data_IF_433734258372
#
_entry.id   IF_433734258372
#
_cell.length_a   1.000
_cell.length_b   1.000
_cell.length_c   1.000
_cell.angle_alpha   90.00
_cell.angle_beta   90.00
_cell.angle_gamma   90.00
#
_symmetry.space_group_name_H-M   'P 1'
#
loop_
_entity.id
_entity.type
_entity.pdbx_description
1 polymer ?
#
# COMPACT_ATOMS: atom_id res chain seq x y z
N UNK A 1 -20.21 -5.53 -5.54
CA UNK A 1 -21.26 -4.53 -5.96
C UNK A 1 -22.38 -5.21 -6.16
N UNK A 2 -23.26 -5.06 -4.86
CA UNK A 2 -24.37 -5.74 -4.63
C UNK A 2 -25.58 -5.28 -5.41
N UNK A 3 -25.90 -5.82 -6.48
CA UNK A 3 -26.94 -5.74 -7.34
C UNK A 3 -28.38 -6.98 -6.60
N UNK A 4 -29.48 -6.02 -6.52
CA UNK A 4 -30.52 -6.69 -6.22
C UNK A 4 -31.15 -7.36 -7.71
N UNK A 5 -31.20 -8.74 -7.20
CA UNK A 5 -31.21 -9.89 -8.39
C UNK A 5 -33.10 -9.43 -8.66
N UNK A 6 -33.16 -8.76 -9.66
CA UNK A 6 -34.57 -8.54 -10.09
C UNK A 6 -34.65 -8.59 -12.11
N UNK A 7 -33.08 -7.89 -12.06
CA UNK A 7 -33.36 -7.92 -13.89
C UNK A 7 -31.86 -8.30 -14.71
N UNK A 8 -32.21 -9.79 -15.05
CA UNK A 8 -31.46 -10.60 -15.20
C UNK A 8 -31.64 -11.12 -16.56
N UNK A 9 -30.94 -10.37 -17.31
CA UNK A 9 -30.26 -10.62 -18.95
C UNK A 9 -29.04 -10.51 -19.11
N UNK A 10 -27.81 -10.16 -17.83
CA UNK A 10 -26.19 -10.30 -18.14
C UNK A 10 -25.63 -11.53 -18.67
N UNK A 11 -25.20 -11.17 -18.93
CA UNK A 11 -24.67 -12.89 -19.75
C UNK A 11 -23.10 -13.16 -19.53
N UNK A 12 -22.50 -12.26 -18.02
CA UNK A 12 -21.27 -12.11 -18.10
C UNK A 12 -20.65 -11.12 -18.30
N UNK A 13 -19.42 -10.49 -17.74
CA UNK A 13 -18.75 -9.18 -18.18
C UNK A 13 -17.20 -9.62 -17.77
N UNK A 14 -16.07 -8.82 -18.34
CA UNK A 14 -14.74 -8.62 -18.08
C UNK A 14 -14.44 -7.77 -17.35
N UNK A 15 -13.71 -8.08 -15.61
CA UNK A 15 -12.82 -7.06 -15.70
C UNK A 15 -12.04 -6.80 -16.76
N UNK A 16 -11.40 -5.69 -16.96
CA UNK A 16 -10.55 -5.20 -18.10
C UNK A 16 -9.64 -4.31 -17.53
N UNK A 17 -9.66 -3.90 -16.30
CA UNK A 17 -8.57 -2.91 -15.70
C UNK A 17 -8.82 -3.40 -13.85
N UNK A 18 -7.26 -3.10 -13.54
CA UNK A 18 -7.24 -3.34 -11.90
C UNK A 18 -6.49 -2.39 -11.27
N UNK A 19 -6.91 -1.68 -10.67
CA UNK A 19 -5.54 -0.66 -9.59
C UNK A 19 -5.28 -0.69 -8.55
N UNK A 20 -4.26 -0.83 -7.79
CA UNK A 20 -4.12 -0.95 -6.45
C UNK A 20 -3.79 1.14 -6.47
N UNK A 21 -4.55 1.44 -5.08
CA UNK A 21 -4.28 2.32 -4.33
C UNK A 21 -3.91 2.36 -3.11
N UNK A 22 -2.96 2.79 -2.28
CA UNK A 22 -2.51 2.74 -0.66
C UNK A 22 -2.16 4.28 -0.42
N UNK A 23 -2.93 3.72 0.62
CA UNK A 23 -3.30 5.52 1.26
C UNK A 23 -2.87 5.87 2.76
N UNK A 24 -2.21 4.37 3.12
CA UNK A 24 -1.56 4.26 4.34
C UNK A 24 0.18 4.49 3.95
N UNK A 25 -0.25 6.15 4.42
CA UNK A 25 1.36 7.03 4.22
C UNK A 25 2.09 6.92 5.44
N UNK A 26 3.06 7.00 4.84
CA UNK A 26 4.50 7.07 5.97
C UNK A 26 4.74 8.73 5.80
N UNK A 27 4.70 9.49 6.41
CA UNK A 27 5.40 10.32 7.13
C UNK A 27 6.95 10.46 7.32
N UNK A 28 7.69 10.95 6.75
CA UNK A 28 9.51 11.89 6.57
C UNK A 28 9.60 12.10 8.04
N UNK A 29 10.94 12.03 8.43
CA UNK A 29 11.10 12.83 9.66
C UNK A 29 11.15 13.87 9.47
N UNK A 30 10.36 14.90 10.93
CA UNK A 30 10.22 16.74 10.32
C UNK A 30 11.64 16.95 11.01
N UNK A 31 12.97 16.27 11.49
CA UNK A 31 13.81 16.52 11.72
C UNK A 31 15.34 15.35 11.76
N UNK A 32 16.41 15.42 11.15
CA UNK A 32 17.31 14.57 11.13
C UNK A 32 18.38 15.28 11.98
N UNK A 33 19.06 14.50 13.33
CA UNK A 33 20.06 14.58 13.71
C UNK A 33 21.36 13.68 13.05
N UNK A 34 21.94 14.79 12.52
CA UNK A 34 23.65 14.45 12.18
C UNK A 34 25.16 15.43 12.17
N UNK A 35 25.63 15.36 11.69
CA UNK A 35 26.97 15.76 11.35
C UNK A 35 26.66 16.81 11.02
N UNK A 36 25.82 17.31 9.75
CA UNK A 36 25.27 18.33 8.69
C UNK A 36 24.29 19.20 9.30
N UNK A 37 23.52 18.26 10.48
CA UNK A 37 22.24 19.35 10.85
C UNK A 37 22.91 19.98 12.41
N UNK A 38 24.43 19.47 12.45
CA UNK A 38 24.97 19.26 14.24
C UNK A 38 24.66 21.09 14.63
N UNK A 39 23.69 21.42 15.81
CA UNK A 39 24.25 22.65 16.10
C UNK A 39 23.55 23.53 15.89
N UNK A 40 22.14 22.85 15.22
CA UNK A 40 20.99 23.94 14.53
C UNK A 40 20.06 24.20 15.85
N UNK A 41 19.10 25.29 15.75
CA UNK A 41 18.14 25.08 17.13
C UNK A 41 16.92 24.76 16.04
N UNK A 42 16.67 23.56 17.09
CA UNK A 42 14.92 23.43 16.53
C UNK A 42 13.91 23.36 17.66
N UNK A 43 12.88 23.25 17.30
CA UNK A 43 11.55 23.40 17.50
C UNK A 43 10.49 22.42 17.67
N UNK A 44 10.44 21.64 19.32
CA UNK A 44 9.37 20.40 18.97
C UNK A 44 7.97 20.86 19.43
N UNK A 45 7.08 20.55 18.83
CA UNK A 45 5.67 20.24 18.90
C UNK A 45 5.36 18.82 19.14
N UNK A 46 4.42 17.98 20.00
CA UNK A 46 3.72 16.74 19.78
C UNK A 46 3.70 16.22 19.04
N UNK A 47 4.12 15.16 18.88
CA UNK A 47 3.53 14.19 17.26
C UNK A 47 4.65 14.46 16.55
N UNK A 48 5.73 15.95 16.47
CA UNK A 48 6.81 15.05 15.61
C UNK A 48 8.18 14.36 15.69
N UNK A 49 8.35 14.04 14.66
CA UNK A 49 9.29 12.90 14.45
C UNK A 49 10.24 13.57 13.94
N UNK A 50 12.11 13.03 15.08
CA UNK A 50 12.99 12.94 14.40
C UNK A 50 13.84 11.63 14.33
N UNK A 51 14.44 11.50 13.17
CA UNK A 51 15.27 10.52 13.19
C UNK A 51 16.68 10.99 13.47
N UNK A 52 17.37 10.13 14.61
CA UNK A 52 18.41 10.05 14.77
C UNK A 52 19.55 9.43 13.78
N UNK A 53 20.16 10.03 12.92
CA UNK A 53 21.13 9.52 11.62
C UNK A 53 22.38 8.97 12.13
N UNK A 54 22.86 10.07 13.04
CA UNK A 54 24.31 9.35 13.22
C UNK A 54 24.70 9.32 14.61
N UNK A 55 24.70 8.66 15.72
CA UNK A 55 25.17 8.37 16.79
C UNK A 55 26.43 8.80 17.30
N UNK A 56 26.66 9.66 18.01
CA UNK A 56 28.24 10.44 18.20
C UNK A 56 28.31 11.84 18.04
N UNK A 57 26.76 12.52 17.60
CA UNK A 57 26.70 13.88 17.51
C UNK A 57 25.93 14.72 18.56
N UNK A 58 25.64 13.62 19.50
CA UNK A 58 24.56 14.24 20.42
C UNK A 58 25.64 14.16 21.95
N UNK A 59 25.36 15.13 22.62
CA UNK A 59 26.04 15.83 23.72
C UNK A 59 26.13 14.96 24.84
N UNK A 60 24.21 14.17 24.60
CA UNK A 60 24.41 12.44 25.40
C UNK A 60 22.97 11.76 24.18
N UNK A 61 23.57 10.48 24.20
CA UNK A 61 23.52 9.52 23.80
C UNK A 61 22.47 9.12 23.49
N UNK A 62 21.41 9.24 22.62
CA UNK A 62 19.80 8.76 22.14
C UNK A 62 19.99 7.40 22.27
N UNK A 63 18.45 6.83 23.08
CA UNK A 63 18.56 6.05 24.75
C UNK A 63 18.45 4.47 23.58
N UNK A 64 18.32 4.30 22.32
CA UNK A 64 18.22 3.38 21.61
C UNK A 64 19.28 3.62 19.95
N UNK A 65 19.50 4.42 20.57
CA UNK A 65 20.80 5.13 18.91
C UNK A 65 19.94 5.51 18.27
N UNK A 66 20.55 4.99 17.22
CA UNK A 66 20.06 5.27 15.81
C UNK A 66 18.15 4.86 15.99
N UNK A 67 17.61 5.45 14.78
CA UNK A 67 16.26 5.21 14.40
C UNK A 67 15.53 6.73 14.69
N UNK A 68 14.34 6.36 14.85
CA UNK A 68 13.09 7.31 15.24
C UNK A 68 12.78 7.40 16.17
N UNK A 69 12.25 9.08 16.39
CA UNK A 69 11.82 9.14 17.59
C UNK A 69 10.56 10.23 17.79
N UNK A 70 9.55 9.95 18.27
CA UNK A 70 8.66 10.90 18.39
C UNK A 70 8.54 11.49 19.89
N UNK A 71 8.42 13.01 19.33
CA UNK A 71 8.27 14.10 20.57
C UNK A 71 6.92 13.78 21.24
N UNK A 72 6.69 13.71 22.42
CA UNK A 72 5.15 13.45 22.87
C UNK A 72 4.69 14.29 24.82
N UNK A 73 5.98 15.37 24.74
CA UNK A 73 5.88 16.25 25.70
C UNK A 73 4.65 17.41 25.41
N UNK A 74 4.19 17.83 26.49
CA UNK A 74 2.76 18.53 26.66
C UNK A 74 3.06 19.93 26.15
N UNK A 75 4.26 20.38 26.44
CA UNK A 75 4.86 21.60 26.32
C UNK A 75 5.90 21.45 24.56
N UNK A 76 5.82 22.97 23.84
CA UNK A 76 7.04 22.98 23.11
C UNK A 76 8.00 22.81 23.68
N UNK A 77 8.97 22.07 22.78
CA UNK A 77 10.84 21.35 23.22
C UNK A 77 11.82 22.61 22.70
N UNK A 78 12.23 23.45 23.29
CA UNK A 78 13.35 24.17 21.76
C UNK A 78 14.66 23.84 22.54
N UNK A 79 15.72 23.98 21.65
CA UNK A 79 17.01 23.54 21.68
C UNK A 79 17.76 23.42 20.60
N UNK A 80 18.71 23.74 20.80
CA UNK A 80 20.44 22.89 20.29
C UNK A 80 19.29 20.74 19.92
N UNK A 81 20.01 20.19 18.83
CA UNK A 81 19.17 18.98 18.21
C UNK A 81 20.21 18.47 18.56
N UNK A 82 21.61 18.92 18.75
CA UNK A 82 22.97 17.76 19.70
C UNK A 82 22.23 17.89 21.27
N UNK A 83 22.32 18.81 21.63
CA UNK A 83 22.17 19.02 23.21
C UNK A 83 20.79 18.49 23.78
N UNK A 84 20.02 18.44 23.10
CA UNK A 84 18.49 17.89 23.09
C UNK A 84 19.20 16.29 23.52
N UNK A 85 18.12 15.45 24.85
CA UNK A 85 18.20 14.41 25.12
C UNK A 85 17.05 13.71 24.63
N UNK A 86 17.47 12.60 23.86
CA UNK A 86 15.98 11.36 22.72
C UNK A 86 15.96 10.38 24.01
N UNK A 87 15.02 10.72 24.67
CA UNK A 87 14.73 9.68 25.61
C UNK A 87 13.85 8.58 24.79
N UNK A 88 13.73 7.40 25.19
CA UNK A 88 12.93 6.25 25.03
C UNK A 88 11.22 6.05 25.60
N UNK A 89 11.01 7.22 26.57
CA UNK A 89 9.51 7.28 26.90
C UNK A 89 9.29 7.92 28.31
N UNK A 90 10.32 8.22 28.80
CA UNK A 90 10.13 9.37 30.16
C UNK A 90 10.77 10.26 30.84
N UNK A 91 12.05 10.73 29.89
CA UNK A 91 12.75 11.62 30.76
C UNK A 91 12.38 13.16 30.03
N UNK A 92 12.30 13.25 28.33
CA UNK A 92 12.80 14.51 27.98
C UNK A 92 11.54 14.06 26.73
N UNK A 93 10.44 13.73 26.85
CA UNK A 93 9.40 13.52 26.45
C UNK A 93 9.77 12.95 24.40
N UNK A 94 10.46 11.79 25.19
CA UNK A 94 10.53 11.39 23.13
C UNK A 94 10.13 10.03 23.94
N UNK A 95 9.76 9.64 22.89
CA UNK A 95 9.42 8.01 22.33
C UNK A 95 9.95 7.28 21.30
N UNK A 96 10.55 6.15 21.45
CA UNK A 96 11.70 5.27 20.02
C UNK A 96 10.60 4.58 19.27
N UNK A 97 10.51 4.70 18.34
CA UNK A 97 9.15 4.78 16.96
C UNK A 97 10.09 3.07 16.50
N UNK A 98 11.52 3.15 16.63
CA UNK A 98 12.36 1.66 15.59
C UNK A 98 12.93 2.39 14.72
N UNK A 99 14.07 1.82 14.09
CA UNK A 99 14.40 2.37 12.58
C UNK A 99 13.78 2.53 11.53
N UNK A 100 12.38 1.60 11.58
CA UNK A 100 11.60 1.67 10.17
C UNK A 100 10.87 2.22 10.23
N UNK A 101 10.44 3.36 10.72
CA UNK A 101 9.46 4.22 11.18
C UNK A 101 8.92 4.92 9.82
N UNK A 102 9.23 5.53 9.03
CA UNK A 102 9.06 6.55 7.78
C UNK A 102 9.06 5.63 6.54
N UNK A 103 8.73 4.54 6.55
CA UNK A 103 8.88 3.16 5.50
C UNK A 103 7.50 2.79 4.87
N UNK A 104 6.92 2.98 4.27
CA UNK A 104 6.24 2.15 3.59
C UNK A 104 6.05 0.74 3.69
N UNK A 105 6.11 -0.27 3.63
CA UNK A 105 6.93 -1.78 3.08
C UNK A 105 5.76 -2.34 2.26
N UNK A 106 6.75 -2.64 0.99
CA UNK A 106 6.33 -3.50 0.33
C UNK A 106 5.37 -4.44 0.22
N UNK A 107 4.13 -4.50 -0.31
CA UNK A 107 3.36 -5.74 0.07
C UNK A 107 2.69 -6.28 -1.52
N UNK A 108 2.71 -8.00 -1.27
CA UNK A 108 2.29 -8.46 -2.17
C UNK A 108 0.40 -8.86 -2.55
N UNK A 109 -0.42 -8.21 -2.96
CA UNK A 109 -1.83 -8.68 -2.88
C UNK A 109 -2.01 -10.44 -4.27
N UNK A 110 -2.48 -10.81 -3.89
CA UNK A 110 -3.02 -12.10 -4.73
C UNK A 110 -4.62 -12.00 -4.99
N UNK A 111 -4.68 -12.15 -6.10
CA UNK A 111 -6.01 -11.86 -6.83
C UNK A 111 -7.19 -13.35 -6.69
N UNK A 112 -7.86 -13.73 -6.42
CA UNK A 112 -8.49 -14.82 -6.49
C UNK A 112 -9.43 -15.23 -7.07
N UNK A 113 -10.00 -15.97 -7.93
CA UNK A 113 -11.28 -16.24 -8.61
C UNK A 113 -12.03 -17.44 -7.86
N UNK A 114 -13.31 -17.27 -7.56
CA UNK A 114 -14.25 -18.48 -7.44
C UNK A 114 -15.29 -18.24 -8.46
N UNK A 115 -16.25 -19.43 -8.23
CA UNK A 115 -16.74 -20.24 -9.49
C UNK A 115 -18.05 -20.51 -8.85
N UNK A 116 -19.52 -19.69 -9.03
CA UNK A 116 -21.10 -20.06 -8.40
C UNK A 116 -20.58 -20.50 -6.80
N UNK A 117 -19.98 -20.18 -6.04
CA UNK A 117 -19.80 -20.32 -4.95
C UNK A 117 -20.35 -19.30 -4.21
N UNK A 118 -21.30 -19.22 -3.16
CA UNK A 118 -21.88 -18.21 -2.51
C UNK A 118 -21.32 -17.88 -0.89
N UNK A 119 -20.87 -19.39 -0.65
CA UNK A 119 -19.63 -19.14 0.79
C UNK A 119 -18.45 -19.56 0.37
N UNK A 120 -17.72 -18.10 0.19
CA UNK A 120 -16.03 -18.17 -0.42
C UNK A 120 -15.68 -18.56 0.95
N UNK A 121 -15.13 -19.68 1.42
CA UNK A 121 -13.97 -20.09 2.85
C UNK A 121 -12.43 -20.27 1.86
N UNK A 122 -11.58 -19.40 2.58
CA UNK A 122 -10.19 -19.63 2.47
C UNK A 122 -10.02 -21.09 2.85
N UNK A 123 -9.44 -21.53 1.68
CA UNK A 123 -8.78 -23.45 1.59
C UNK A 123 -9.83 -24.07 1.28
N UNK A 124 -11.18 -23.92 0.79
CA UNK A 124 -12.00 -25.00 -0.20
C UNK A 124 -11.45 -25.78 -0.50
N UNK A 125 -10.60 -24.76 -1.75
CA UNK A 125 -10.11 -25.58 -2.96
C UNK A 125 -11.03 -24.88 -4.18
N UNK A 126 -12.09 -24.05 -3.70
CA UNK A 126 -13.02 -23.16 -4.82
C UNK A 126 -12.26 -22.14 -5.42
N UNK A 127 -10.84 -21.67 -4.34
CA UNK A 127 -10.16 -20.23 -5.31
C UNK A 127 -9.26 -20.88 -6.49
N UNK A 128 -9.61 -20.40 -7.15
CA UNK A 128 -8.44 -19.91 -8.39
C UNK A 128 -7.37 -18.85 -8.35
N UNK A 129 -6.24 -19.07 -8.06
CA UNK A 129 -5.71 -17.23 -7.71
C UNK A 129 -5.32 -17.60 -9.51
N UNK A 130 -5.62 -16.11 -9.94
CA UNK A 130 -5.92 -15.47 -11.02
C UNK A 130 -4.13 -14.79 -11.12
N UNK A 131 -3.55 -13.78 -10.08
CA UNK A 131 -2.36 -13.36 -10.55
C UNK A 131 -2.06 -12.74 -9.09
N UNK A 132 -0.82 -12.59 -9.00
CA UNK A 132 -0.28 -11.70 -7.90
C UNK A 132 0.51 -10.84 -8.45
N UNK A 133 0.64 -9.04 -7.27
CA UNK A 133 0.91 -7.51 -7.50
C UNK A 133 1.50 -7.65 -6.76
N UNK A 134 2.93 -7.43 -6.94
CA UNK A 134 3.60 -7.06 -5.90
C UNK A 134 3.71 -5.31 -6.06
N UNK A 135 3.18 -4.44 -4.48
CA UNK A 135 3.14 -2.58 -5.12
C UNK A 135 4.59 -2.68 -4.03
N UNK A 136 5.56 -2.18 -4.74
CA UNK A 136 7.08 -2.19 -3.99
C UNK A 136 6.40 -0.80 -3.53
N UNK A 137 7.49 -1.00 -2.09
CA UNK A 137 7.64 0.43 -0.98
C UNK A 137 7.96 2.02 -1.56
N UNK A 138 6.70 2.37 -0.46
CA UNK A 138 6.36 3.88 -0.88
C UNK A 138 5.63 4.44 -2.32
N UNK A 139 5.40 3.17 -3.20
CA UNK A 139 4.26 3.62 -3.96
C UNK A 139 2.88 3.26 -3.69
N UNK A 140 2.18 4.76 -4.40
CA UNK A 140 1.33 4.72 -3.34
C UNK A 140 -0.11 4.43 -4.70
N UNK A 141 0.46 4.19 -5.73
CA UNK A 141 -0.68 3.45 -6.83
C UNK A 141 0.14 2.80 -8.29
N UNK A 142 -0.31 1.86 -8.31
CA UNK A 142 0.25 0.47 -9.37
C UNK A 142 -1.06 0.09 -9.99
N UNK A 143 -1.17 -0.26 -11.69
CA UNK A 143 -1.71 -0.68 -12.57
C UNK A 143 -1.38 -2.27 -12.13
N UNK A 144 -2.06 -2.94 -12.59
CA UNK A 144 -2.29 -4.50 -12.72
C UNK A 144 -2.44 -5.29 -14.15
N UNK A 145 -2.09 -4.44 -15.26
CA UNK A 145 -2.57 -4.81 -16.81
C UNK A 145 -1.49 -5.55 -17.00
N UNK A 146 0.05 -5.41 -16.02
CA UNK A 146 1.22 -5.69 -16.71
C UNK A 146 0.59 -7.27 -16.12
N UNK A 147 0.01 -7.43 -15.17
CA UNK A 147 0.08 -9.35 -14.81
C UNK A 147 -1.29 -9.54 -15.20
N UNK A 148 -2.12 -9.08 -15.28
CA UNK A 148 -3.61 -9.49 -16.16
C UNK A 148 -3.18 -10.58 -17.22
N UNK A 149 -4.45 -11.61 -16.53
CA UNK A 149 -4.33 -12.82 -18.03
C UNK A 149 -4.65 -12.08 -19.15
N UNK A 150 -4.37 -13.05 -20.34
CA UNK A 150 -4.79 -12.93 -21.74
C UNK A 150 -6.13 -13.33 -21.94
N UNK A 151 -7.08 -12.67 -22.86
CA UNK A 151 -8.14 -12.57 -23.14
C UNK A 151 -7.83 -13.68 -24.39
N UNK A 152 -8.80 -15.06 -24.55
CA UNK A 152 -8.75 -15.82 -25.17
C UNK A 152 -9.40 -15.30 -26.91
N UNK A 153 -10.10 -14.23 -26.59
CA UNK A 153 -10.90 -13.38 -27.79
C UNK A 153 -10.61 -12.21 -27.18
N UNK A 154 -10.07 -11.16 -28.50
CA UNK A 154 -10.16 -9.89 -27.81
C UNK A 154 -11.36 -8.96 -27.72
N UNK A 155 -11.37 -8.22 -27.05
CA UNK A 155 -12.72 -7.28 -26.94
C UNK A 155 -13.26 -6.61 -28.23
N UNK A 156 -13.42 -6.32 -28.74
CA UNK A 156 -14.00 -5.39 -29.87
C UNK A 156 -14.25 -4.35 -29.80
N UNK A 157 -14.78 -3.88 -28.70
CA UNK A 157 -15.70 -2.78 -28.19
C UNK A 157 -14.52 -1.72 -27.43
N UNK A 158 -13.19 -1.66 -27.13
CA UNK A 158 -12.40 -0.51 -26.85
C UNK A 158 -11.32 -0.03 -27.53
N UNK A 159 -11.45 -0.12 -29.17
CA UNK A 159 -10.29 -0.42 -30.27
C UNK A 159 -11.33 0.78 -31.29
N UNK A 160 -10.87 2.28 -31.44
CA UNK A 160 -10.88 3.05 -32.40
C UNK A 160 -11.34 2.39 -33.30
N UNK A 161 -12.85 2.56 -34.20
CA UNK A 161 -13.52 2.39 -35.16
C UNK A 161 -12.99 2.83 -36.59
N UNK A 162 -11.43 3.52 -36.61
CA UNK A 162 -10.63 3.76 -37.71
C UNK A 162 -9.77 2.92 -38.29
N UNK A 163 -9.29 1.63 -37.48
CA UNK A 163 -8.34 1.08 -37.68
C UNK A 163 -7.14 0.28 -37.00
N UNK A 164 -6.69 -0.54 -37.14
CA UNK A 164 -5.74 -1.55 -36.64
C UNK A 164 -4.27 -0.60 -36.68
N UNK A 165 -4.28 0.47 -35.84
CA UNK A 165 -3.22 1.93 -36.36
C UNK A 165 -2.18 1.41 -34.88
N UNK A 166 -0.93 1.37 -34.89
CA UNK A 166 0.03 1.33 -34.20
C UNK A 166 -0.83 2.02 -32.49
N UNK A 167 -1.43 2.29 -32.87
CA UNK A 167 -1.53 3.95 -31.29
C UNK A 167 -2.60 3.34 -30.65
N UNK A 168 -3.34 2.56 -30.74
CA UNK A 168 -4.48 1.92 -29.69
C UNK A 168 -4.16 0.34 -28.92
N UNK A 169 -3.57 0.30 -28.53
CA UNK A 169 -3.61 -1.55 -27.85
C UNK A 169 -5.35 -1.77 -27.75
N UNK A 170 -5.27 -3.12 -28.40
CA UNK A 170 -6.41 -3.53 -28.18
C UNK A 170 -6.17 -4.26 -26.80
N UNK A 171 -7.66 -4.09 -25.50
CA UNK A 171 -7.52 -4.65 -24.38
C UNK A 171 -7.73 -6.46 -24.44
N UNK A 172 -6.29 -7.32 -24.63
CA UNK A 172 -6.22 -8.11 -24.80
C UNK A 172 -6.03 -8.62 -23.08
N UNK A 173 -6.15 -8.45 -22.03
CA UNK A 173 -5.89 -9.06 -20.84
C UNK A 173 -7.58 -8.44 -20.09
N UNK A 174 -7.83 -8.90 -19.38
CA UNK A 174 -8.65 -9.14 -18.80
C UNK A 174 -9.04 -10.25 -17.65
N UNK A 175 -10.30 -10.15 -17.28
CA UNK A 175 -10.83 -11.52 -16.24
C UNK A 175 -12.59 -11.76 -16.79
N UNK A 176 -12.26 -13.04 -17.64
CA UNK A 176 -13.86 -13.57 -17.59
C UNK A 176 -14.68 -13.75 -16.55
N UNK A 177 -15.25 -12.94 -16.01
CA UNK A 177 -16.70 -13.41 -15.12
C UNK A 177 -18.00 -13.96 -15.53
N UNK A 178 -18.66 -15.02 -15.21
CA UNK A 178 -19.65 -15.56 -15.29
C UNK A 178 -20.51 -15.31 -14.44
N UNK A 179 -21.58 -15.63 -14.18
CA UNK A 179 -23.04 -15.22 -12.95
C UNK A 179 -22.31 -16.00 -12.01
N UNK A 180 -22.32 -15.10 -11.15
CA UNK A 180 -21.87 -15.75 -9.34
C UNK A 180 -20.30 -16.21 -9.33
N UNK A 181 -19.70 -15.45 -10.22
CA UNK A 181 -18.63 -14.97 -10.34
C UNK A 181 -17.90 -14.09 -9.35
N UNK A 182 -17.01 -14.34 -8.82
CA UNK A 182 -16.24 -13.15 -7.70
C UNK A 182 -14.78 -13.13 -7.30
N UNK A 183 -14.35 -12.05 -7.10
CA UNK A 183 -12.91 -12.16 -7.25
C UNK A 183 -12.34 -11.67 -5.86
N UNK A 184 -11.79 -12.29 -5.20
CA UNK A 184 -11.31 -11.42 -3.71
C UNK A 184 -9.63 -11.59 -3.99
N UNK A 185 -9.50 -10.49 -2.98
CA UNK A 185 -7.81 -10.29 -2.68
C UNK A 185 -7.74 -10.36 -1.32
N UNK A 186 -6.85 -10.76 -1.50
CA UNK A 186 -5.97 -11.50 0.46
C UNK A 186 -4.42 -10.86 -0.42
N UNK A 187 -3.91 -10.39 1.41
CA UNK A 187 -2.75 -10.19 1.16
C UNK A 187 -1.64 -11.48 1.35
N UNK A 188 -0.09 -11.24 0.49
CA UNK A 188 0.44 -12.22 1.24
C UNK A 188 1.18 -11.91 2.13
N UNK A 189 1.48 -12.96 2.90
CA UNK A 189 1.98 -13.00 4.47
C UNK A 189 3.54 -12.82 3.85
N UNK A 190 4.21 -11.97 4.52
CA UNK A 190 5.89 -11.81 3.94
C UNK A 190 6.63 -11.21 5.59
N UNK A 191 5.92 -11.27 6.36
CA UNK A 191 6.95 -11.06 7.65
C UNK A 191 6.26 -9.63 8.34
N UNK A 192 6.57 -7.96 7.37
CA UNK A 192 5.74 -7.76 8.01
C UNK A 192 4.42 -7.11 7.74
N UNK A 193 3.95 -7.90 6.82
CA UNK A 193 2.22 -7.77 6.22
C UNK A 193 1.98 -9.05 6.77
N UNK A 194 0.86 -8.92 7.55
CA UNK A 194 -0.13 -10.22 8.02
C UNK A 194 -1.08 -10.06 7.12
N UNK A 195 -1.23 -11.56 6.84
CA UNK A 195 -2.53 -12.35 6.10
C UNK A 195 -3.52 -11.76 5.85
N UNK A 196 -4.08 -11.63 4.90
CA UNK A 196 -6.01 -10.90 4.85
C UNK A 196 -5.75 -9.64 5.10
N UNK A 197 -4.66 -8.83 5.45
CA UNK A 197 -5.02 -7.44 5.64
C UNK A 197 -3.83 -6.57 5.46
N UNK A 198 -4.05 -5.33 5.08
CA UNK A 198 -2.66 -4.14 5.23
C UNK A 198 -3.49 -2.82 5.05
N UNK A 199 -3.09 -2.30 5.90
CA UNK A 199 -3.93 -0.74 6.33
C UNK A 199 -3.98 -0.13 5.15
N UNK A 200 -4.96 0.70 4.60
CA UNK A 200 -4.71 1.47 3.87
C UNK A 200 -4.76 1.42 2.76
N UNK A 201 -5.32 -0.19 1.79
CA UNK A 201 -5.03 -0.19 0.78
C UNK A 201 -6.56 -0.53 -0.13
N UNK A 202 -6.73 -0.22 -1.26
CA UNK A 202 -7.90 -0.02 -1.97
C UNK A 202 -7.82 -0.84 -3.43
N UNK A 203 -8.37 -1.51 -3.72
CA UNK A 203 -8.78 -1.94 -5.10
C UNK A 203 -9.38 -1.06 -5.91
N UNK A 204 -9.65 -1.12 -6.78
CA UNK A 204 -10.34 -0.71 -8.02
C UNK A 204 -10.38 -1.13 -9.53
N UNK A 205 -11.43 -1.99 -9.35
CA UNK A 205 -11.23 -3.05 -10.80
C UNK A 205 -12.62 -2.34 -11.53
N UNK A 206 -12.08 -2.10 -12.75
CA UNK A 206 -13.22 -2.15 -13.97
C UNK A 206 -13.59 -2.87 -14.89
N UNK A 207 -14.29 -2.66 -15.37
CA UNK A 207 -14.64 -3.39 -16.62
C UNK A 207 -16.49 -3.17 -17.31
N UNK A 208 -16.55 -4.29 -18.27
CA UNK A 208 -17.66 -3.65 -18.92
C UNK A 208 -18.58 -5.43 -19.55
N UNK A 209 -20.06 -5.39 -19.55
CA UNK A 209 -20.64 -6.34 -19.74
C UNK A 209 -20.56 -6.42 -21.10
N UNK A 210 -20.79 -7.54 -22.07
CA UNK A 210 -21.24 -7.85 -23.47
C UNK A 210 -22.68 -8.87 -22.91
#
# INVERSE_FOLDING_TARGET
MDASLSEDNNNGGVIDSISIVRNDYYRDADYVVSSTTSGTVVSFVSGQVVLIFQTGVLSTPAASGFGYYTYTGATTLTGINTSLVYSGGTSSGFVFNGVNYAYQPEVTFVFYQTRGTTNPVPASGDYKVIFAKQVPANTQRVDCSDVMPELSAPTVSAGNTTGLGNASPLRNKGIYLERGDRIYVGVFPDGPNISGYTPGAHITAQGGFF
#
